data_IF_640661126909
#
_entry.id   IF_640661126909
#
_cell.length_a   1.000
_cell.length_b   1.000
_cell.length_c   1.000
_cell.angle_alpha   90.00
_cell.angle_beta   90.00
_cell.angle_gamma   90.00
#
_symmetry.space_group_name_H-M   'P 1'
#
loop_
_entity.id
_entity.type
_entity.pdbx_description
1 polymer ?
#
# COMPACT_ATOMS: atom_id res chain seq x y z
N UNK A 1 5.08 3.38 -15.46
CA UNK A 1 5.01 4.57 -14.89
C UNK A 1 3.47 4.72 -14.50
N UNK A 2 3.04 5.01 -13.27
CA UNK A 2 1.80 5.38 -12.88
C UNK A 2 1.50 7.21 -13.16
N UNK A 3 -0.45 7.00 -13.67
CA UNK A 3 -0.11 8.20 -14.79
C UNK A 3 -1.66 8.93 -13.38
N UNK A 4 -1.59 10.06 -13.61
CA UNK A 4 -2.69 11.26 -13.25
C UNK A 4 -4.01 10.11 -13.45
N UNK A 5 -4.09 9.46 -14.77
CA UNK A 5 -5.22 8.52 -15.12
C UNK A 5 -5.62 7.38 -13.95
N UNK A 6 -4.99 7.61 -13.67
CA UNK A 6 -4.98 5.95 -12.78
C UNK A 6 -5.03 6.37 -11.33
N UNK A 7 -4.80 7.23 -10.88
CA UNK A 7 -5.08 8.40 -9.75
C UNK A 7 -6.50 8.01 -9.60
N UNK A 8 -6.98 8.73 -10.79
CA UNK A 8 -8.31 9.43 -10.92
C UNK A 8 -8.96 8.15 -10.96
N UNK A 9 -8.60 7.13 -11.12
CA UNK A 9 -9.41 5.97 -11.43
C UNK A 9 -9.38 5.10 -10.41
N UNK A 10 -8.35 4.49 -9.74
CA UNK A 10 -8.41 4.29 -8.38
C UNK A 10 -9.16 5.24 -6.99
N UNK A 11 -9.04 6.45 -6.90
CA UNK A 11 -9.71 7.33 -6.11
C UNK A 11 -11.50 7.20 -6.42
N UNK A 12 -11.73 6.99 -7.92
CA UNK A 12 -13.07 6.86 -7.88
C UNK A 12 -13.72 5.35 -7.67
N UNK A 13 -13.21 4.52 -8.00
CA UNK A 13 -13.68 3.10 -7.80
C UNK A 13 -12.89 2.48 -6.87
N UNK A 14 -12.22 2.66 -5.36
CA UNK A 14 -11.29 1.72 -4.79
C UNK A 14 -11.81 1.05 -4.04
N UNK A 15 -13.72 0.99 -4.61
CA UNK A 15 -14.04 -0.52 -3.70
C UNK A 15 -14.25 -1.71 -4.76
N UNK A 16 -13.79 -1.55 -6.25
CA UNK A 16 -13.18 -2.32 -7.17
C UNK A 16 -12.43 -3.78 -6.66
N UNK A 17 -11.32 -2.99 -5.94
CA UNK A 17 -10.28 -3.90 -5.36
C UNK A 17 -10.18 -4.10 -3.65
N UNK A 18 -11.35 -4.20 -3.29
CA UNK A 18 -11.92 -4.11 -1.85
C UNK A 18 -11.95 -5.64 -1.11
N UNK A 19 -11.09 -5.85 -0.21
CA UNK A 19 -11.34 -7.18 0.27
C UNK A 19 -13.01 -7.70 0.42
N UNK A 20 -13.41 -8.85 0.28
CA UNK A 20 -14.68 -9.30 0.28
C UNK A 20 -15.30 -9.10 1.21
N UNK A 21 -14.87 -8.69 2.62
CA UNK A 21 -15.50 -8.14 3.74
C UNK A 21 -16.15 -7.13 3.94
N UNK A 22 -15.45 -6.22 3.03
CA UNK A 22 -16.10 -4.72 2.70
C UNK A 22 -17.22 -4.70 1.85
N UNK A 23 -17.74 -5.56 1.10
CA UNK A 23 -19.25 -5.86 0.16
C UNK A 23 -20.63 -5.76 1.23
N UNK A 24 -21.03 -4.72 1.16
CA UNK A 24 -22.70 -4.82 1.88
C UNK A 24 -23.05 -6.57 1.16
N UNK A 25 -24.38 -7.33 2.31
CA UNK A 25 -24.79 -7.95 1.65
C UNK A 25 -25.43 -7.94 0.10
N UNK A 26 -26.17 -6.95 -0.19
CA UNK A 26 -26.96 -6.72 -1.23
C UNK A 26 -26.00 -6.37 -2.33
N UNK A 27 -24.66 -6.22 -2.55
CA UNK A 27 -23.41 -6.19 -3.41
C UNK A 27 -22.60 -7.09 -3.63
N UNK A 28 -22.65 -7.84 -3.10
CA UNK A 28 -22.23 -9.33 -3.30
C UNK A 28 -22.94 -9.96 -3.85
N UNK A 29 -23.85 -9.93 -4.48
CA UNK A 29 -24.87 -10.36 -5.28
C UNK A 29 -25.07 -9.99 -6.58
N UNK A 30 -24.56 -8.83 -6.78
CA UNK A 30 -24.15 -8.27 -8.49
C UNK A 30 -23.03 -8.77 -8.96
N UNK A 31 -22.88 -8.36 -10.54
CA UNK A 31 -22.14 -9.17 -11.51
C UNK A 31 -21.48 -7.85 -11.64
N UNK A 32 -20.30 -8.09 -12.15
CA UNK A 32 -19.03 -6.72 -12.41
C UNK A 32 -19.78 -5.59 -13.29
N UNK A 33 -20.96 -6.04 -14.40
CA UNK A 33 -21.69 -4.97 -15.17
C UNK A 33 -22.14 -4.60 -14.56
N UNK A 34 -23.08 -5.67 -13.42
CA UNK A 34 -24.19 -4.64 -12.26
C UNK A 34 -23.28 -3.90 -12.02
N UNK A 35 -22.67 -4.35 -11.23
CA UNK A 35 -21.89 -3.13 -10.31
C UNK A 35 -21.13 -1.50 -11.19
N UNK A 36 -21.28 -2.17 -12.20
CA UNK A 36 -20.44 -1.07 -13.33
C UNK A 36 -21.87 0.19 -13.69
N UNK A 37 -22.99 -0.69 -13.89
CA UNK A 37 -24.06 0.32 -14.34
C UNK A 37 -24.62 0.55 -13.05
N UNK A 38 -24.31 0.54 -11.81
CA UNK A 38 -24.54 1.15 -10.19
C UNK A 38 -23.84 2.71 -10.20
N UNK A 39 -22.54 1.86 -10.23
CA UNK A 39 -21.74 3.12 -10.42
C UNK A 39 -21.62 4.31 -11.61
N UNK A 40 -22.07 4.15 -12.44
CA UNK A 40 -22.51 4.76 -13.49
C UNK A 40 -23.77 5.65 -13.06
N UNK A 41 -24.53 5.02 -12.27
CA UNK A 41 -25.68 6.13 -11.89
C UNK A 41 -25.64 6.55 -10.48
N UNK A 42 -25.44 6.05 -9.64
CA UNK A 42 -25.13 6.20 -8.15
C UNK A 42 -24.06 6.03 -7.67
N UNK A 43 -23.00 6.57 -8.20
CA UNK A 43 -21.46 6.80 -7.49
C UNK A 43 -21.46 7.25 -6.37
N UNK A 44 -21.66 8.25 -5.97
CA UNK A 44 -21.60 8.65 -4.92
C UNK A 44 -22.30 8.01 -3.49
N UNK A 45 -23.76 7.00 -3.89
CA UNK A 45 -24.33 6.32 -2.58
C UNK A 45 -23.63 5.26 -3.06
N UNK A 46 -22.98 4.69 -4.00
CA UNK A 46 -22.08 3.24 -3.86
C UNK A 46 -20.80 3.89 -2.74
N UNK A 47 -20.17 4.36 -3.18
CA UNK A 47 -19.38 5.25 -2.64
C UNK A 47 -19.17 4.98 -0.70
N UNK A 48 -20.29 5.48 -0.43
CA UNK A 48 -20.64 5.92 0.92
C UNK A 48 -21.05 4.06 1.34
N UNK A 49 -21.84 3.57 0.73
CA UNK A 49 -21.78 2.25 1.01
C UNK A 49 -20.43 1.74 1.68
N UNK A 50 -19.22 1.85 0.58
CA UNK A 50 -17.90 1.44 1.53
C UNK A 50 -17.69 2.32 2.36
N UNK A 51 -17.72 3.23 3.09
CA UNK A 51 -17.31 4.40 3.97
C UNK A 51 -16.62 5.00 3.29
N UNK A 52 -16.64 5.56 2.23
CA UNK A 52 -15.95 6.39 1.48
C UNK A 52 -17.01 8.10 1.13
N UNK A 53 -16.37 9.20 1.85
CA UNK A 53 -16.82 10.31 1.34
C UNK A 53 -16.53 10.79 0.30
N UNK A 54 -17.42 10.63 -0.72
CA UNK A 54 -17.78 11.68 -2.33
C UNK A 54 -16.38 12.81 -1.87
N UNK A 55 -15.75 12.79 -2.80
CA UNK A 55 -14.84 14.36 -2.69
C UNK A 55 -13.95 13.96 -3.87
N UNK A 56 -13.61 15.62 -4.44
CA UNK A 56 -12.56 15.37 -5.33
C UNK A 56 -10.68 14.58 -5.40
N UNK A 57 -10.32 14.03 -6.16
CA UNK A 57 -9.01 13.41 -5.62
C UNK A 57 -8.03 14.72 -5.78
N UNK A 58 -7.25 14.76 -4.15
CA UNK A 58 -6.01 16.12 -4.24
C UNK A 58 -4.93 15.13 -5.22
N UNK A 59 -3.98 16.17 -5.50
CA UNK A 59 -2.91 15.91 -5.94
C UNK A 59 -1.91 14.82 -5.50
N UNK A 60 -2.14 13.40 -5.93
CA UNK A 60 -0.82 12.81 -4.85
C UNK A 60 0.32 12.94 -5.40
N UNK A 61 1.06 12.80 -3.95
CA UNK A 61 3.04 12.58 -4.00
C UNK A 61 3.04 11.08 -5.18
N UNK A 62 4.34 11.05 -5.23
CA UNK A 62 4.63 10.06 -6.41
C UNK A 62 4.45 8.86 -5.76
N UNK A 63 4.68 8.74 -4.02
CA UNK A 63 4.51 7.21 -3.89
C UNK A 63 3.59 6.77 -3.58
N UNK A 64 2.58 7.96 -2.84
CA UNK A 64 1.21 7.56 -2.67
C UNK A 64 0.43 6.93 -4.25
N UNK A 65 0.93 7.35 -4.86
CA UNK A 65 0.32 7.21 -6.54
C UNK A 65 1.15 5.55 -6.55
N UNK A 66 2.40 5.59 -6.20
CA UNK A 66 2.67 3.99 -6.40
C UNK A 66 2.24 3.37 -5.73
N UNK A 67 1.72 3.08 -4.63
CA UNK A 67 1.31 2.14 -3.48
C UNK A 67 0.26 2.57 -3.48
N UNK A 68 -0.79 3.45 -4.09
CA UNK A 68 -2.31 3.26 -4.28
C UNK A 68 -3.02 2.36 -5.33
N UNK A 69 -2.13 2.88 -6.29
CA UNK A 69 -2.60 2.28 -7.80
C UNK A 69 -1.09 1.00 -8.47
N UNK A 70 -0.43 0.54 -7.30
CA UNK A 70 0.39 -0.20 -7.21
C UNK A 70 -0.22 -1.85 -7.49
N UNK A 71 0.54 -2.61 -7.38
CA UNK A 71 -0.33 -4.41 -6.71
C UNK A 71 -0.45 -4.42 -6.07
N UNK A 72 -1.24 -5.65 -5.39
CA UNK A 72 -1.92 -5.78 -4.09
C UNK A 72 -0.45 -6.13 -2.93
N UNK A 73 0.28 -7.28 -4.19
CA UNK A 73 1.99 -7.45 -3.38
C UNK A 73 2.94 -6.18 -3.56
N UNK A 74 3.06 -5.41 -3.92
CA UNK A 74 3.70 -4.06 -3.60
C UNK A 74 3.08 -2.93 -2.64
N UNK A 75 1.52 -3.18 -2.57
CA UNK A 75 1.22 -2.85 -0.90
C UNK A 75 1.91 -3.56 0.10
N UNK A 76 1.28 -4.81 -0.18
CA UNK A 76 1.38 -5.98 0.95
C UNK A 76 3.32 -5.90 1.54
N UNK A 77 3.87 -5.48 0.53
CA UNK A 77 5.57 -6.09 0.94
C UNK A 77 5.88 -4.26 1.42
N UNK A 78 5.15 -3.65 0.77
CA UNK A 78 5.54 -1.72 1.37
C UNK A 78 4.99 -2.12 3.23
N UNK A 79 3.97 -2.54 3.22
CA UNK A 79 3.59 -2.33 5.00
C UNK A 79 4.32 -3.83 5.66
N UNK A 80 5.04 -5.06 5.33
CA UNK A 80 5.85 -5.76 5.84
C UNK A 80 7.18 -4.99 6.50
N UNK A 81 7.97 -4.29 5.20
CA UNK A 81 8.97 -3.30 5.43
C UNK A 81 8.66 -2.27 6.05
N UNK A 82 7.83 -1.63 6.42
CA UNK A 82 7.28 -0.88 7.28
C UNK A 82 7.40 -1.66 8.86
N UNK A 83 6.36 -2.94 8.81
CA UNK A 83 6.83 -3.59 10.07
C UNK A 83 7.80 -3.85 10.84
N UNK A 84 8.68 -4.33 10.26
CA UNK A 84 9.84 -4.83 10.27
C UNK A 84 10.70 -3.69 10.97
N UNK A 85 10.44 -2.72 9.97
CA UNK A 85 11.56 -1.38 10.13
C UNK A 85 11.07 -0.94 11.70
N UNK A 86 9.51 -0.95 12.26
CA UNK A 86 9.44 -0.71 13.54
C UNK A 86 9.59 -1.45 14.20
N UNK A 87 9.31 -3.04 14.54
CA UNK A 87 9.11 -3.89 15.53
C UNK A 87 10.02 -4.86 14.68
N UNK A 88 11.48 -4.95 15.06
CA UNK A 88 12.29 -5.35 14.62
C UNK A 88 12.38 -7.07 15.38
N UNK A 89 11.63 -7.41 16.31
CA UNK A 89 11.97 -8.46 17.51
C UNK A 89 10.61 -9.32 16.76
N UNK A 90 9.58 -8.60 15.57
CA UNK A 90 9.27 -9.31 14.71
C UNK A 90 9.63 -10.05 13.68
N UNK A 91 9.94 -11.19 14.00
CA UNK A 91 10.93 -11.61 12.53
C UNK A 91 10.29 -11.97 11.96
N UNK A 92 9.19 -11.77 10.64
CA UNK A 92 8.82 -12.21 10.03
C UNK A 92 9.60 -13.17 8.47
N UNK A 93 9.28 -14.49 8.64
CA UNK A 93 9.96 -15.23 7.75
C UNK A 93 9.61 -14.88 6.21
N UNK A 94 9.27 -14.12 6.53
CA UNK A 94 8.24 -14.11 4.74
C UNK A 94 9.46 -12.98 4.00
N UNK A 95 10.31 -12.29 4.65
CA UNK A 95 11.16 -11.38 4.03
C UNK A 95 12.57 -11.89 3.59
N UNK A 96 13.07 -11.75 2.58
CA UNK A 96 14.15 -11.81 2.13
C UNK A 96 15.16 -11.21 2.95
N UNK A 97 16.42 -12.56 2.79
CA UNK A 97 17.92 -11.37 3.66
C UNK A 97 18.61 -9.64 3.66
N UNK A 98 17.84 -9.29 1.73
CA UNK A 98 18.07 -8.19 1.52
C UNK A 98 17.31 -7.04 2.00
N UNK A 99 16.28 -7.31 2.36
CA UNK A 99 14.71 -6.80 2.39
C UNK A 99 15.14 -6.62 4.34
N UNK A 100 15.19 -7.44 5.33
CA UNK A 100 15.60 -7.44 6.07
C UNK A 100 16.83 -6.51 6.65
N UNK A 101 17.60 -6.64 5.83
CA UNK A 101 19.09 -6.23 6.47
C UNK A 101 18.70 -4.54 5.60
N UNK A 102 17.80 -3.86 4.57
CA UNK A 102 17.17 -2.57 4.31
C UNK A 102 16.22 -2.16 5.44
N UNK A 103 15.71 -3.01 6.04
CA UNK A 103 14.36 -3.27 7.77
C UNK A 103 15.56 -2.36 8.68
N UNK A 104 16.62 -2.89 8.85
CA UNK A 104 17.56 -2.97 10.27
C UNK A 104 18.17 -1.49 9.62
N UNK A 105 19.04 -1.75 8.65
CA UNK A 105 19.59 0.14 8.29
C UNK A 105 18.56 0.78 8.48
N UNK A 106 17.61 1.11 8.25
CA UNK A 106 16.40 2.06 7.75
C UNK A 106 15.87 2.24 9.56
N UNK A 107 15.65 1.10 10.56
CA UNK A 107 15.14 1.54 11.61
C UNK A 107 16.45 1.87 12.77
N UNK A 108 17.93 1.70 12.22
CA UNK A 108 18.80 2.56 12.96
C UNK A 108 18.67 4.48 12.36
N UNK A 109 18.43 4.14 11.37
CA UNK A 109 18.35 5.85 10.87
C UNK A 109 17.33 6.41 11.29
N UNK A 110 16.22 5.61 10.97
CA UNK A 110 14.85 6.45 11.96
C UNK A 110 14.58 6.90 13.09
N UNK A 111 14.98 5.93 13.96
CA UNK A 111 15.00 5.03 14.86
C UNK A 111 13.15 5.05 15.95
N UNK A 112 12.24 4.41 14.78
CA UNK A 112 11.15 4.18 14.60
C UNK A 112 10.21 3.70 16.01
N UNK A 113 11.44 2.79 17.03
CA UNK A 113 10.66 2.49 18.17
C UNK A 113 10.03 2.94 18.98
N UNK A 114 9.45 3.83 18.34
CA UNK A 114 8.27 4.78 19.87
C UNK A 114 7.10 5.46 18.92
N UNK A 115 7.11 4.86 18.20
CA UNK A 115 6.13 5.16 16.63
C UNK A 115 4.71 4.83 17.02
N UNK A 116 4.86 3.59 17.35
CA UNK A 116 3.59 2.86 17.93
C UNK A 116 4.30 2.00 19.30
N UNK A 117 2.63 2.09 19.98
CA UNK A 117 1.93 1.21 20.97
C UNK A 117 2.55 -0.16 21.30
N UNK A 118 3.30 -1.06 21.88
CA UNK A 118 2.90 -2.12 21.94
C UNK A 118 1.49 -2.69 21.72
N UNK A 119 2.02 -3.95 20.48
CA UNK A 119 0.87 -5.12 19.75
C UNK A 119 0.28 -3.86 18.76
N UNK A 120 0.46 -2.33 18.76
CA UNK A 120 0.01 -1.56 17.91
C UNK A 120 -0.05 -1.86 16.09
N UNK A 121 -1.04 -2.19 15.39
CA UNK A 121 -0.76 -2.44 14.20
C UNK A 121 -0.13 -1.18 13.24
N UNK A 122 0.96 -2.06 12.60
CA UNK A 122 1.96 -1.06 11.49
C UNK A 122 1.01 0.01 10.41
N UNK A 123 -0.08 -0.39 10.11
CA UNK A 123 -0.95 0.50 9.31
C UNK A 123 -1.93 1.67 9.88
N UNK A 124 -1.52 1.23 11.42
CA UNK A 124 -1.89 3.05 11.90
C UNK A 124 -1.10 4.25 11.27
N UNK A 125 0.64 3.76 10.84
CA UNK A 125 1.34 4.46 10.57
C UNK A 125 0.93 4.53 8.97
N UNK A 126 0.46 4.07 8.38
CA UNK A 126 0.22 4.02 6.61
C UNK A 126 -1.23 5.05 6.78
N UNK A 127 -1.66 4.78 8.10
CA UNK A 127 -3.31 5.56 7.95
C UNK A 127 -3.05 7.38 8.25
N UNK A 128 -1.90 7.45 9.56
CA UNK A 128 -1.50 8.79 9.64
C UNK A 128 -0.78 9.44 8.57
N UNK A 129 0.01 8.98 7.57
CA UNK A 129 0.64 9.49 6.18
C UNK A 129 -0.19 9.21 5.12
N UNK A 130 -0.92 8.58 4.77
CA UNK A 130 -1.88 8.87 3.61
C UNK A 130 -2.96 10.00 4.23
N UNK A 131 -3.69 10.52 5.45
CA UNK A 131 -4.55 11.23 6.10
C UNK A 131 -5.58 10.40 5.49
N UNK A 132 -6.90 11.52 6.22
CA UNK A 132 -8.20 10.32 6.71
C UNK A 132 -9.02 10.30 4.88
N UNK A 133 -9.20 11.05 3.87
CA UNK A 133 -9.54 10.83 3.12
C UNK A 133 -8.84 10.06 1.71
N UNK A 134 -7.98 9.62 1.81
CA UNK A 134 -6.75 8.43 1.22
C UNK A 134 -7.11 7.56 1.80
N UNK A 135 -7.43 7.42 3.22
CA UNK A 135 -7.03 6.45 4.12
C UNK A 135 -8.42 5.45 4.00
N UNK A 136 -9.66 6.36 3.94
CA UNK A 136 -10.91 5.96 3.28
C UNK A 136 -10.85 4.88 2.01
N UNK A 137 -10.47 4.66 1.29
CA UNK A 137 -10.42 3.93 0.00
C UNK A 137 -9.16 3.21 -0.09
N UNK A 138 -8.05 3.62 0.71
CA UNK A 138 -7.00 2.34 0.70
C UNK A 138 -6.99 1.50 1.87
N UNK A 139 -8.07 1.70 2.49
CA UNK A 139 -7.89 0.86 4.17
C UNK A 139 -9.17 -0.44 3.47
N UNK A 140 -9.65 -0.32 2.11
CA UNK A 140 -10.57 -0.99 1.64
C UNK A 140 -10.00 -2.26 1.24
N UNK A 141 -8.32 -2.42 0.72
CA UNK A 141 -7.38 -3.54 0.62
C UNK A 141 -7.33 -4.20 1.40
N UNK A 142 -7.51 -3.76 2.44
CA UNK A 142 -7.35 -4.50 4.13
C UNK A 142 -8.54 -5.78 4.82
N UNK A 143 -8.92 -6.60 5.29
CA UNK A 143 -9.64 -7.08 6.00
C UNK A 143 -10.44 -6.32 6.52
N UNK A 144 -11.55 -6.27 6.59
CA UNK A 144 -12.28 -5.37 7.85
C UNK A 144 -11.89 -5.35 8.95
N UNK A 145 -12.17 -7.00 9.37
CA UNK A 145 -11.90 -7.02 10.74
C UNK A 145 -10.76 -6.34 11.62
N UNK A 146 -9.54 -6.50 10.95
CA UNK A 146 -8.24 -5.54 11.27
C UNK A 146 -8.59 -3.78 10.77
N UNK A 147 -9.06 -3.54 10.39
CA UNK A 147 -9.33 -1.94 10.24
C UNK A 147 -10.23 -1.46 11.18
N UNK A 148 -11.44 -2.44 11.10
CA UNK A 148 -12.13 -1.63 12.87
C UNK A 148 -11.45 -2.41 13.84
N UNK A 149 -10.32 -2.73 14.44
CA UNK A 149 -9.78 -2.71 15.50
C UNK A 149 -8.52 -2.02 15.49
N UNK A 150 -8.30 -1.46 14.27
CA UNK A 150 -6.48 -0.40 13.98
C UNK A 150 -7.74 0.63 14.43
N UNK A 151 -8.85 1.22 13.51
CA UNK A 151 -9.64 2.23 13.71
C UNK A 151 -10.27 2.81 14.80
N UNK A 152 -10.47 1.66 16.02
CA UNK A 152 -10.74 1.82 17.60
C UNK A 152 -9.46 2.49 18.52
N UNK A 153 -8.52 2.26 17.98
CA UNK A 153 -7.11 2.70 18.58
C UNK A 153 -6.84 4.29 18.21
N UNK A 154 -6.02 4.65 19.39
CA UNK A 154 -5.86 6.19 18.98
C UNK A 154 -4.62 5.84 17.92
N UNK A 155 -4.80 7.03 16.74
CA UNK A 155 -4.01 7.28 16.03
C UNK A 155 -1.98 7.61 15.99
N UNK A 156 -1.28 7.16 15.89
CA UNK A 156 0.21 7.10 16.22
C UNK A 156 0.53 8.97 15.80
N UNK A 157 1.66 9.47 16.34
CA UNK A 157 1.82 10.47 16.24
C UNK A 157 3.79 11.10 15.84
N UNK A 158 3.65 10.02 14.91
CA UNK A 158 5.26 10.43 15.00
C UNK A 158 6.05 11.81 13.76
N UNK A 159 6.94 11.98 14.34
CA UNK A 159 7.72 12.65 13.18
C UNK A 159 7.09 13.00 11.90
N UNK A 160 6.76 13.88 11.35
CA UNK A 160 5.85 13.88 9.85
C UNK A 160 7.32 13.70 8.68
N UNK A 161 8.19 14.13 9.10
CA UNK A 161 9.33 13.87 8.17
C UNK A 161 10.24 12.92 8.12
N UNK A 162 10.07 12.12 9.12
CA UNK A 162 10.42 10.91 9.17
C UNK A 162 9.15 9.75 9.24
N UNK A 163 8.05 9.68 8.93
CA UNK A 163 7.44 8.78 8.53
C UNK A 163 7.01 9.12 7.24
N UNK A 164 6.86 9.82 6.36
CA UNK A 164 7.19 10.45 4.71
C UNK A 164 8.50 9.90 4.54
N UNK A 165 9.24 10.02 4.85
CA UNK A 165 11.04 9.35 4.61
C UNK A 165 10.79 7.85 4.62
N UNK A 166 10.02 7.38 5.42
CA UNK A 166 9.76 5.88 6.08
C UNK A 166 9.04 5.21 4.74
N UNK A 167 8.05 5.79 4.64
CA UNK A 167 6.99 5.14 3.66
C UNK A 167 7.64 5.89 1.98
N UNK A 168 8.26 6.64 1.85
CA UNK A 168 8.76 6.79 0.52
C UNK A 168 9.85 5.85 0.40
N UNK A 169 10.71 5.51 0.95
CA UNK A 169 11.30 3.98 0.81
C UNK A 169 10.90 3.44 1.08
N UNK A 170 10.02 3.00 1.89
CA UNK A 170 9.23 1.56 1.93
C UNK A 170 8.72 1.19 0.11
N UNK A 171 7.90 2.15 -0.13
CA UNK A 171 7.40 2.00 -1.34
C UNK A 171 8.46 2.14 -2.30
N UNK A 172 9.48 2.88 -2.86
CA UNK A 172 10.78 2.42 -3.58
C UNK A 172 11.23 1.52 -3.71
N UNK A 173 11.52 0.63 -2.14
CA UNK A 173 12.12 -0.61 -1.82
C UNK A 173 11.31 -2.10 -2.63
N UNK A 174 9.82 -1.63 -2.27
CA UNK A 174 8.62 -2.70 -2.12
C UNK A 174 8.60 -3.00 -4.11
N UNK A 175 8.74 -1.72 -4.63
CA UNK A 175 8.90 -1.78 -6.31
C UNK A 175 10.22 -2.05 -6.52
N UNK A 176 11.66 -1.99 -6.34
CA UNK A 176 12.63 -2.27 -6.29
C UNK A 176 12.66 -3.87 -6.31
N UNK A 177 12.10 -4.63 -5.71
CA UNK A 177 12.24 -6.10 -4.99
C UNK A 177 11.09 -7.14 -5.60
N UNK A 178 10.16 -6.18 -6.28
CA UNK A 178 9.28 -6.90 -7.05
C UNK A 178 9.37 -6.85 -8.48
N UNK A 179 10.54 -5.92 -8.91
CA UNK A 179 11.18 -5.54 -10.44
C UNK A 179 11.94 -7.03 -11.13
N UNK A 180 10.97 -7.81 -11.83
CA UNK A 180 11.71 -8.76 -13.02
C UNK A 180 13.21 -8.43 -12.53
N UNK A 181 13.92 -9.48 -12.45
CA UNK A 181 15.54 -9.24 -12.61
C UNK A 181 15.98 -9.55 -14.00
N UNK A 182 16.01 -8.07 -14.17
CA UNK A 182 17.06 -8.40 -15.69
C UNK A 182 18.25 -8.93 -15.41
N UNK A 183 18.48 -9.98 -15.34
CA UNK A 183 19.70 -10.82 -16.13
C UNK A 183 20.44 -10.01 -17.06
N UNK A 184 21.66 -9.50 -17.20
CA UNK A 184 22.39 -9.30 -18.60
C UNK A 184 22.71 -10.40 -19.14
N UNK A 185 22.24 -10.38 -19.94
CA UNK A 185 22.71 -11.77 -21.20
C UNK A 185 23.78 -11.93 -21.24
N UNK A 186 24.97 -12.15 -20.77
CA UNK A 186 26.52 -12.17 -21.03
C UNK A 186 26.49 -12.49 -22.97
N UNK A 187 26.63 -11.61 -23.41
CA UNK A 187 26.85 -12.32 -24.88
C UNK A 187 28.06 -12.33 -24.80
N UNK A 188 28.65 -14.02 -24.75
CA UNK A 188 29.78 -14.20 -24.78
C UNK A 188 30.13 -14.04 -26.34
N UNK A 189 30.61 -12.82 -26.68
CA UNK A 189 31.11 -13.34 -28.20
C UNK A 189 32.67 -13.17 -28.37
N UNK A 190 32.25 -14.98 -28.93
CA UNK A 190 32.76 -15.79 -29.44
C UNK A 190 33.82 -15.09 -30.28
N UNK A 191 35.01 -14.45 -30.08
CA UNK A 191 36.08 -14.43 -31.17
C UNK A 191 36.42 -15.30 -31.87
N UNK A 192 36.13 -15.51 -33.40
CA UNK A 192 36.42 -16.31 -34.35
C UNK A 192 38.34 -16.38 -34.31
N UNK A 193 38.98 -17.52 -33.50
CA UNK A 193 40.59 -17.77 -34.22
C UNK A 193 40.81 -18.08 -35.47
N UNK A 194 41.29 -16.93 -35.70
CA UNK A 194 42.12 -16.81 -37.28
C UNK A 194 43.27 -18.12 -37.20
N UNK A 195 43.14 -19.47 -38.27
CA UNK A 195 44.15 -19.77 -38.52
C UNK A 195 44.75 -19.45 -39.96
#
# INVERSE_FOLDING_TARGET
MKTALDWVRWWSHAWREADPDWYPPALRLLTAAQMDALARGHHAALARSFGITPCTPPQPNPSVLSLCCGTPRTLDLACQLVANTCSPLTISDELCAQDQAWCERTAKALRPGHWLEQGQDSLALLRTWLGERTWERARLAFPRSRIVALESQPSPQPPGAKLNTLWQSACWKAEQSLAPSTTPTETHDARPALA
#
